data_IF_128032874596
#
_entry.id   IF_128032874596
#
_cell.length_a   1.000
_cell.length_b   1.000
_cell.length_c   1.000
_cell.angle_alpha   90.00
_cell.angle_beta   90.00
_cell.angle_gamma   90.00
#
_symmetry.space_group_name_H-M   'P 1'
#
loop_
_entity.id
_entity.type
_entity.pdbx_description
1 polymer ?
#
# COMPACT_ATOMS: atom_id res chain seq x y z
N UNK A 1 -10.10 -15.26 -11.96
CA UNK A 1 -10.40 -14.80 -13.07
C UNK A 1 -9.65 -16.04 -14.06
N UNK A 2 -10.68 -17.02 -14.23
CA UNK A 2 -10.16 -18.43 -14.71
C UNK A 2 -10.20 -17.92 -16.62
N UNK A 3 -8.95 -17.69 -16.67
CA UNK A 3 -8.78 -17.90 -18.68
C UNK A 3 -9.30 -19.19 -18.83
N UNK A 4 -10.57 -19.05 -19.79
CA UNK A 4 -11.40 -20.71 -20.32
C UNK A 4 -9.94 -20.68 -21.75
N UNK A 5 -9.53 -21.83 -20.91
CA UNK A 5 -8.32 -22.50 -22.55
C UNK A 5 -9.16 -22.63 -23.62
N UNK A 6 -8.97 -21.89 -25.03
CA UNK A 6 -9.54 -22.11 -25.58
C UNK A 6 -8.56 -23.47 -26.58
N UNK A 7 -9.39 -24.50 -26.34
CA UNK A 7 -9.34 -25.97 -26.78
C UNK A 7 -8.63 -26.37 -27.87
N UNK A 8 -8.76 -25.27 -29.10
CA UNK A 8 -8.12 -25.47 -30.51
C UNK A 8 -6.50 -25.06 -30.55
N UNK A 9 -5.83 -25.05 -29.28
CA UNK A 9 -4.27 -25.44 -29.28
C UNK A 9 -3.87 -24.06 -30.13
N UNK A 10 -4.75 -22.65 -30.69
CA UNK A 10 -4.53 -21.75 -31.17
C UNK A 10 -3.32 -21.21 -30.47
N UNK A 11 -2.47 -20.46 -31.14
CA UNK A 11 -1.85 -19.54 -30.14
C UNK A 11 -2.43 -18.34 -30.30
N UNK A 12 -2.35 -18.00 -28.95
CA UNK A 12 -2.85 -16.76 -28.29
C UNK A 12 -2.45 -15.61 -28.99
N UNK A 13 -3.44 -14.44 -29.55
CA UNK A 13 -2.74 -13.49 -29.83
C UNK A 13 -1.60 -12.57 -29.27
N UNK A 14 -0.83 -12.18 -29.16
CA UNK A 14 0.13 -11.40 -29.09
C UNK A 14 -0.28 -10.19 -28.10
N UNK A 15 -1.15 -9.24 -28.98
CA UNK A 15 -2.36 -8.17 -27.93
C UNK A 15 -3.10 -8.85 -26.88
N UNK A 16 -3.33 -9.80 -26.94
CA UNK A 16 -4.22 -10.74 -25.98
C UNK A 16 -3.31 -10.89 -24.63
N UNK A 17 -2.15 -11.69 -24.79
CA UNK A 17 -1.49 -12.17 -23.57
C UNK A 17 -0.66 -10.56 -23.12
N UNK A 18 -0.03 -9.69 -23.92
CA UNK A 18 0.39 -8.32 -23.14
C UNK A 18 -0.68 -8.15 -22.46
N UNK A 19 -2.21 -7.94 -22.88
CA UNK A 19 -3.32 -6.83 -21.82
C UNK A 19 -3.76 -7.86 -21.05
N UNK A 20 -3.33 -9.70 -20.66
CA UNK A 20 -3.90 -10.26 -19.49
C UNK A 20 -2.60 -9.78 -18.86
N UNK A 21 -1.23 -9.99 -18.94
CA UNK A 21 -0.01 -9.52 -18.31
C UNK A 21 -0.61 -8.65 -17.64
N UNK A 22 -0.40 -7.58 -18.21
CA UNK A 22 -0.79 -6.13 -17.67
C UNK A 22 -1.75 -6.22 -16.46
N UNK A 23 -2.84 -6.97 -16.63
CA UNK A 23 -3.97 -6.93 -16.05
C UNK A 23 -4.00 -7.58 -14.52
N UNK A 24 -3.26 -8.47 -14.65
CA UNK A 24 -2.45 -9.77 -13.44
C UNK A 24 -1.95 -8.66 -12.88
N UNK A 25 -0.85 -8.85 -13.29
CA UNK A 25 0.45 -7.26 -12.25
C UNK A 25 -0.69 -6.33 -12.04
N UNK A 26 -1.64 -5.38 -12.94
CA UNK A 26 -2.45 -4.49 -11.82
C UNK A 26 -2.89 -4.93 -10.85
N UNK A 27 -3.78 -6.05 -11.03
CA UNK A 27 -4.64 -7.03 -9.93
C UNK A 27 -3.57 -7.63 -8.93
N UNK A 28 -2.60 -8.36 -8.95
CA UNK A 28 -1.22 -8.22 -8.00
C UNK A 28 -0.86 -7.36 -7.11
N UNK A 29 -0.34 -5.84 -8.19
CA UNK A 29 -0.23 -4.82 -7.30
C UNK A 29 -1.51 -4.37 -6.02
N UNK A 30 -2.09 -4.13 -6.53
CA UNK A 30 -3.11 -3.71 -5.60
C UNK A 30 -3.68 -4.97 -4.61
N UNK A 31 -3.98 -6.25 -4.83
CA UNK A 31 -3.63 -7.17 -3.60
C UNK A 31 -2.66 -6.90 -2.92
N UNK A 32 -1.41 -6.95 -2.63
CA UNK A 32 -0.20 -6.26 -1.90
C UNK A 32 -0.79 -5.27 -1.64
N UNK A 33 -1.10 -3.89 -1.92
CA UNK A 33 -1.68 -2.78 -1.26
C UNK A 33 -2.59 -3.01 -0.26
N UNK A 34 -3.94 -3.76 -0.66
CA UNK A 34 -4.74 -4.03 0.31
C UNK A 34 -4.29 -5.08 1.47
N UNK A 35 -3.20 -6.14 1.53
CA UNK A 35 -2.77 -6.99 2.14
C UNK A 35 -1.75 -5.92 3.25
N UNK A 36 -1.57 -5.01 2.84
CA UNK A 36 -0.47 -3.51 3.43
C UNK A 36 -1.59 -2.96 4.37
N UNK A 37 -2.84 -2.66 3.56
CA UNK A 37 -3.67 -1.99 4.30
C UNK A 37 -4.22 -2.51 5.85
N UNK A 38 -4.72 -3.60 5.27
CA UNK A 38 -5.39 -4.72 6.44
C UNK A 38 -4.53 -5.07 7.57
N UNK A 39 -2.82 -5.25 7.36
CA UNK A 39 -2.11 -5.10 8.25
C UNK A 39 -1.71 -4.25 9.25
N UNK A 40 -2.02 -3.00 8.87
CA UNK A 40 -2.08 -1.86 9.85
C UNK A 40 -3.18 -1.85 10.43
N UNK A 41 -4.15 -1.89 10.04
CA UNK A 41 -5.77 -1.97 10.85
C UNK A 41 -5.30 -3.01 11.73
N UNK A 42 -5.36 -4.14 11.44
CA UNK A 42 -5.37 -5.20 12.08
C UNK A 42 -4.30 -4.90 13.76
N UNK A 43 -3.17 -4.22 13.26
CA UNK A 43 -2.32 -4.44 14.13
C UNK A 43 -2.51 -2.61 15.37
N UNK A 44 -3.25 -1.91 14.62
CA UNK A 44 -3.73 -0.73 15.45
C UNK A 44 -5.00 -1.17 16.37
N UNK A 45 -5.69 -2.08 15.55
CA UNK A 45 -6.68 -2.86 16.16
C UNK A 45 -6.60 -3.41 17.78
N UNK A 46 -5.70 -4.41 17.24
CA UNK A 46 -4.73 -5.41 18.60
C UNK A 46 -3.80 -4.95 19.76
N UNK A 47 -3.13 -3.67 19.14
CA UNK A 47 -2.41 -2.75 19.85
C UNK A 47 -3.22 -2.13 21.09
N UNK A 48 -4.68 -1.32 20.40
CA UNK A 48 -5.22 -0.75 21.24
C UNK A 48 -5.98 -1.69 22.47
N UNK A 49 -6.46 -3.01 21.75
CA UNK A 49 -6.81 -3.99 22.75
C UNK A 49 -5.85 -4.19 23.69
N UNK A 50 -5.00 -4.59 23.57
CA UNK A 50 -3.66 -5.07 24.27
C UNK A 50 -3.11 -3.89 25.42
N UNK A 51 -3.21 -2.68 24.71
CA UNK A 51 -2.66 -1.70 25.66
C UNK A 51 -4.20 -1.32 26.67
N UNK A 52 -5.53 -1.13 26.45
CA UNK A 52 -6.68 -1.63 27.12
C UNK A 52 -6.33 -2.41 28.31
N UNK A 53 -6.07 -4.15 27.79
CA UNK A 53 -5.95 -5.03 28.52
C UNK A 53 -5.11 -4.80 30.11
N UNK A 54 -3.80 -4.41 29.77
CA UNK A 54 -2.81 -3.65 30.71
C UNK A 54 -3.45 -2.68 31.34
N UNK A 55 -4.05 -1.70 30.32
CA UNK A 55 -4.63 -0.55 31.68
C UNK A 55 -5.66 -1.32 33.01
N UNK A 56 -6.23 -2.27 32.55
CA UNK A 56 -7.15 -3.15 33.39
C UNK A 56 -6.20 -4.06 34.01
N UNK A 57 -4.92 -4.15 34.15
CA UNK A 57 -4.53 -5.46 34.71
C UNK A 57 -3.55 -5.13 36.22
N UNK A 58 -3.58 -5.63 36.65
CA UNK A 58 -2.63 -5.36 38.20
C UNK A 58 -1.56 -6.63 38.18
N UNK A 59 -1.55 -7.37 37.33
CA UNK A 59 -0.41 -8.38 36.87
C UNK A 59 0.96 -7.76 36.23
N UNK A 60 1.80 -7.39 36.93
CA UNK A 60 3.26 -7.01 36.40
C UNK A 60 3.49 -7.79 35.24
N UNK A 61 3.33 -9.40 35.70
CA UNK A 61 4.06 -10.42 34.71
C UNK A 61 3.48 -10.41 33.46
N UNK A 62 2.00 -10.18 33.31
CA UNK A 62 1.34 -10.43 32.15
C UNK A 62 1.69 -9.05 31.78
N UNK A 63 1.36 -7.80 32.56
CA UNK A 63 1.90 -6.56 31.43
C UNK A 63 3.03 -6.52 30.48
N UNK A 64 4.30 -7.18 31.26
CA UNK A 64 5.88 -7.19 30.86
C UNK A 64 5.40 -8.15 29.63
N UNK A 65 4.83 -9.20 29.55
CA UNK A 65 4.95 -10.22 28.16
C UNK A 65 4.07 -9.76 27.22
N UNK A 66 2.99 -9.11 27.70
CA UNK A 66 1.99 -8.37 26.81
C UNK A 66 2.72 -6.65 25.83
N UNK A 67 2.92 -6.30 26.96
CA UNK A 67 4.13 -4.93 26.32
C UNK A 67 5.32 -5.66 25.09
N UNK A 68 5.75 -6.79 25.56
CA UNK A 68 7.00 -7.22 24.64
C UNK A 68 6.31 -7.90 23.74
N UNK A 69 5.27 -8.59 23.96
CA UNK A 69 4.44 -9.17 22.08
C UNK A 69 4.00 -7.81 21.35
N UNK A 70 3.87 -6.60 22.00
CA UNK A 70 3.31 -5.17 21.18
C UNK A 70 4.27 -4.63 20.12
N UNK A 71 5.66 -4.71 20.82
CA UNK A 71 7.25 -4.16 20.50
C UNK A 71 7.25 -5.37 19.23
N UNK A 72 7.51 -6.49 19.99
CA UNK A 72 7.45 -7.44 18.35
C UNK A 72 7.08 -7.77 17.14
N UNK A 73 5.22 -7.37 17.80
CA UNK A 73 4.14 -7.37 16.94
C UNK A 73 4.45 -6.10 15.84
N UNK A 74 4.42 -4.79 16.74
CA UNK A 74 4.64 -3.74 15.94
C UNK A 74 5.77 -3.88 14.83
N UNK A 75 7.07 -4.08 15.40
CA UNK A 75 8.30 -3.95 14.60
C UNK A 75 7.82 -5.67 13.30
N UNK A 76 7.43 -6.24 13.76
CA UNK A 76 6.92 -7.40 12.78
C UNK A 76 6.13 -6.98 11.41
N UNK A 77 5.20 -6.04 11.92
CA UNK A 77 3.99 -5.48 11.16
C UNK A 77 4.17 -4.31 10.38
N UNK A 78 5.17 -3.37 10.85
CA UNK A 78 6.32 -2.37 10.08
C UNK A 78 6.90 -3.25 9.29
N UNK A 79 7.86 -4.00 9.05
CA UNK A 79 9.05 -5.14 7.80
C UNK A 79 7.86 -5.24 6.95
N UNK A 80 6.89 -6.42 7.46
CA UNK A 80 5.85 -6.85 6.37
C UNK A 80 5.27 -5.99 5.70
N UNK A 81 4.82 -4.37 6.39
CA UNK A 81 4.43 -3.68 5.62
C UNK A 81 4.98 -2.63 4.38
N UNK A 82 6.35 -3.29 4.80
CA UNK A 82 7.56 -2.18 3.51
C UNK A 82 7.29 -3.40 2.39
N UNK A 83 7.43 -4.92 3.17
CA UNK A 83 7.94 -5.89 2.25
C UNK A 83 6.73 -5.99 0.73
N UNK A 84 5.59 -5.62 1.21
CA UNK A 84 4.26 -5.55 0.74
C UNK A 84 4.26 -4.40 -0.03
N UNK A 85 4.99 -3.17 0.26
CA UNK A 85 5.32 -1.86 -0.20
C UNK A 85 5.94 -2.24 -1.68
N UNK A 86 6.85 -3.14 -1.19
CA UNK A 86 8.12 -3.54 -2.35
C UNK A 86 7.58 -4.12 -3.69
N UNK A 87 6.74 -5.16 -2.99
CA UNK A 87 6.19 -6.43 -3.93
C UNK A 87 5.25 -5.53 -4.66
N UNK A 88 4.36 -4.56 -4.04
CA UNK A 88 3.31 -3.77 -5.15
C UNK A 88 4.06 -2.93 -5.80
N UNK A 89 5.29 -2.14 -5.83
CA UNK A 89 6.58 -1.33 -6.94
C UNK A 89 6.47 -1.93 -7.55
N UNK A 90 7.28 -3.62 -7.62
CA UNK A 90 7.90 -4.41 -8.64
C UNK A 90 6.37 -4.72 -9.61
N UNK A 91 5.33 -4.75 -8.86
CA UNK A 91 3.75 -5.49 -9.79
C UNK A 91 3.55 -4.12 -10.54
N UNK A 92 3.58 -3.06 -10.40
CA UNK A 92 3.45 -1.63 -11.08
C UNK A 92 4.43 -1.43 -12.13
N UNK A 93 5.39 -1.69 -11.71
CA UNK A 93 6.60 -1.16 -12.54
C UNK A 93 6.25 -1.98 -13.70
N UNK A 94 6.25 -3.64 -13.54
CA UNK A 94 6.48 -4.27 -14.46
C UNK A 94 4.83 -3.92 -15.66
N UNK A 95 3.71 -3.62 -15.19
CA UNK A 95 2.68 -3.62 -15.77
C UNK A 95 2.74 -2.30 -15.92
N UNK A 96 3.59 -1.82 -16.09
CA UNK A 96 3.84 0.13 -16.62
C UNK A 96 4.70 -0.40 -17.98
N UNK A 97 5.62 -1.73 -18.29
CA UNK A 97 5.98 -1.55 -19.14
C UNK A 97 5.28 -2.64 -20.76
N UNK A 98 4.48 -3.08 -19.64
CA UNK A 98 3.14 -3.98 -20.57
C UNK A 98 2.45 -2.93 -21.12
N UNK A 99 2.20 -2.04 -20.21
CA UNK A 99 1.05 -0.73 -20.80
C UNK A 99 2.13 -0.32 -21.68
N UNK A 100 3.47 0.18 -21.63
CA UNK A 100 3.69 0.83 -23.09
C UNK A 100 3.92 0.19 -23.95
N UNK A 101 3.74 -1.22 -24.02
CA UNK A 101 4.31 -2.13 -25.59
C UNK A 101 2.71 -2.30 -26.02
N UNK A 102 1.77 -1.94 -24.95
CA UNK A 102 -0.08 -1.76 -25.66
C UNK A 102 0.11 -0.45 -25.67
N UNK A 103 0.71 0.61 -25.62
CA UNK A 103 0.78 1.95 -25.88
C UNK A 103 1.24 1.67 -27.90
N UNK A 104 1.95 1.03 -27.52
CA UNK A 104 3.21 0.80 -29.21
C UNK A 104 2.36 0.51 -29.92
N UNK A 105 1.34 -0.46 -29.84
CA UNK A 105 0.93 -1.12 -30.95
C UNK A 105 -0.49 -0.71 -31.05
N UNK A 106 -0.54 -0.01 -30.53
CA UNK A 106 -1.90 0.97 -30.55
C UNK A 106 -1.75 1.98 -31.90
N UNK A 107 -2.58 1.82 -32.77
CA UNK A 107 -2.74 3.46 -33.86
C UNK A 107 -3.45 3.90 -33.25
N UNK A 108 -4.29 4.40 -32.59
CA UNK A 108 -4.92 5.65 -31.65
C UNK A 108 -4.21 6.20 -30.72
N UNK A 109 -4.85 7.52 -29.99
CA UNK A 109 -4.45 8.22 -29.30
C UNK A 109 -3.48 7.05 -27.99
N UNK A 110 -2.66 7.75 -27.81
CA UNK A 110 -2.04 6.87 -27.02
C UNK A 110 -2.51 6.84 -25.33
N UNK A 111 -2.50 5.61 -24.84
CA UNK A 111 -3.78 5.08 -23.39
C UNK A 111 -2.76 6.80 -22.39
N UNK A 112 -1.74 6.84 -22.80
CA UNK A 112 -1.04 8.03 -21.53
C UNK A 112 -2.05 9.34 -22.25
N UNK A 113 -1.64 9.51 -23.28
CA UNK A 113 -2.85 10.88 -23.74
C UNK A 113 -4.58 11.02 -22.87
N UNK A 114 -4.79 9.83 -23.20
CA UNK A 114 -5.94 9.90 -22.23
C UNK A 114 -6.37 10.21 -21.07
N UNK A 115 -5.11 9.76 -20.32
CA UNK A 115 -4.84 9.34 -19.03
C UNK A 115 -3.99 10.77 -18.55
N UNK A 116 -3.22 11.66 -19.25
CA UNK A 116 -3.28 12.77 -19.42
C UNK A 116 -3.94 13.73 -19.20
N UNK A 117 -4.99 13.45 -19.92
CA UNK A 117 -6.41 14.24 -20.06
C UNK A 117 -7.43 14.21 -18.73
N UNK A 118 -7.34 13.01 -18.34
CA UNK A 118 -8.38 12.50 -17.04
C UNK A 118 -7.46 13.13 -15.71
N UNK A 119 -6.34 12.95 -15.65
CA UNK A 119 -5.90 13.51 -14.58
C UNK A 119 -5.71 15.24 -14.65
N UNK A 120 -5.18 16.13 -15.82
CA UNK A 120 -5.49 17.92 -16.39
C UNK A 120 -7.09 17.90 -15.59
N UNK A 121 -8.02 17.40 -15.93
CA UNK A 121 -9.48 17.08 -16.10
C UNK A 121 -9.54 17.44 -13.90
N UNK A 122 -8.78 16.08 -14.00
CA UNK A 122 -9.02 16.26 -12.22
C UNK A 122 -8.88 16.92 -11.31
N UNK A 123 -7.67 17.25 -12.08
CA UNK A 123 -6.27 18.61 -11.29
C UNK A 123 -7.12 19.81 -10.88
N UNK A 124 -8.04 20.50 -12.52
CA UNK A 124 -8.70 21.69 -12.90
C UNK A 124 -10.50 21.31 -11.38
N UNK A 125 -10.64 20.56 -11.96
CA UNK A 125 -12.07 20.08 -10.90
C UNK A 125 -11.17 20.05 -9.57
N UNK A 126 -10.22 19.56 -8.81
CA UNK A 126 -10.24 19.55 -7.66
C UNK A 126 -9.61 20.75 -7.38
N UNK A 127 -8.84 21.45 -7.92
CA UNK A 127 -7.85 22.81 -7.57
C UNK A 127 -9.36 23.67 -7.16
N UNK A 128 -10.09 24.21 -8.06
CA UNK A 128 -11.12 24.45 -7.73
C UNK A 128 -12.18 24.36 -6.38
N UNK A 129 -11.77 23.21 -5.95
CA UNK A 129 -12.61 22.58 -4.30
C UNK A 129 -12.05 23.58 -3.09
N UNK A 130 -10.22 23.30 -3.91
CA UNK A 130 -9.32 23.28 -2.40
C UNK A 130 -9.05 25.09 -2.59
N UNK A 131 -8.94 25.83 -3.25
CA UNK A 131 -8.64 26.59 -3.52
C UNK A 131 -7.07 27.21 -3.80
N UNK A 132 -6.48 26.15 -4.23
CA UNK A 132 -4.69 26.19 -4.73
C UNK A 132 -4.89 26.26 -5.63
N UNK A 133 -4.79 27.78 -6.19
CA UNK A 133 -3.83 28.56 -7.81
C UNK A 133 -2.31 28.37 -7.73
N UNK A 134 -1.72 27.86 -6.98
CA UNK A 134 -0.27 27.19 -7.01
C UNK A 134 -0.05 26.71 -8.38
N UNK A 135 1.39 27.45 -8.72
CA UNK A 135 1.71 26.69 -10.32
C UNK A 135 2.22 25.54 -10.22
N UNK A 136 1.67 24.59 -11.27
CA UNK A 136 1.76 23.44 -11.77
C UNK A 136 3.62 22.71 -11.30
N UNK A 137 4.63 23.42 -11.17
CA UNK A 137 6.02 23.36 -11.01
C UNK A 137 6.25 23.20 -9.55
N UNK A 138 5.16 23.82 -8.81
CA UNK A 138 5.07 23.75 -7.47
C UNK A 138 4.62 22.59 -6.92
N UNK A 139 3.69 21.80 -7.30
CA UNK A 139 3.15 20.36 -6.99
C UNK A 139 4.16 19.24 -7.31
N UNK A 140 5.28 19.68 -7.64
CA UNK A 140 6.25 18.02 -8.05
C UNK A 140 7.58 18.07 -7.02
N UNK A 141 7.04 19.14 -5.90
CA UNK A 141 7.53 18.37 -4.75
C UNK A 141 6.55 17.91 -3.49
N UNK A 142 5.21 17.99 -3.70
CA UNK A 142 4.41 17.71 -2.84
C UNK A 142 4.33 16.15 -2.43
N UNK A 143 4.22 15.23 -4.07
CA UNK A 143 4.19 14.12 -3.44
C UNK A 143 5.13 13.49 -2.65
N UNK A 144 5.94 13.54 -2.33
CA UNK A 144 7.52 13.11 -1.12
C UNK A 144 6.70 12.10 -0.13
N UNK A 145 5.53 12.42 0.49
CA UNK A 145 5.06 12.03 1.47
C UNK A 145 4.58 10.44 0.79
N UNK A 146 5.95 9.41 0.49
CA UNK A 146 5.43 8.50 -0.03
C UNK A 146 3.88 7.38 1.13
N UNK A 147 3.19 7.73 0.40
CA UNK A 147 1.92 6.99 1.16
C UNK A 147 2.48 5.55 2.40
N UNK A 148 3.66 4.88 1.94
CA UNK A 148 3.81 3.66 2.47
C UNK A 148 4.68 3.97 3.45
N UNK A 149 5.47 5.03 3.61
CA UNK A 149 5.80 5.55 5.07
C UNK A 149 4.71 5.59 6.28
N UNK A 150 3.80 6.28 6.16
CA UNK A 150 2.74 6.24 6.68
C UNK A 150 2.49 4.67 7.35
N UNK A 151 2.20 3.69 6.76
CA UNK A 151 1.86 2.46 7.08
C UNK A 151 3.12 1.77 7.97
N UNK A 152 4.49 2.05 7.59
CA UNK A 152 5.47 1.93 8.26
C UNK A 152 5.57 2.20 9.84
N UNK A 153 5.31 4.08 9.20
CA UNK A 153 5.17 4.60 10.59
C UNK A 153 4.20 4.44 11.67
N UNK A 154 3.06 3.59 11.17
CA UNK A 154 1.66 3.54 12.34
C UNK A 154 2.24 2.60 12.97
N UNK A 155 2.98 1.26 12.18
CA UNK A 155 3.59 0.12 12.74
C UNK A 155 4.45 0.64 13.79
N UNK A 156 5.37 1.24 13.85
CA UNK A 156 6.43 1.60 14.22
C UNK A 156 5.62 2.42 15.78
N UNK A 157 4.62 3.24 15.49
CA UNK A 157 4.15 3.84 16.64
C UNK A 157 3.47 2.76 17.63
N UNK A 158 2.95 1.63 17.38
CA UNK A 158 2.15 0.66 17.81
C UNK A 158 3.67 -0.18 18.69
N UNK A 159 4.48 -0.59 18.10
CA UNK A 159 5.93 -1.00 18.50
C UNK A 159 6.67 0.12 19.83
N UNK A 160 6.43 1.72 19.40
CA UNK A 160 6.75 2.22 20.55
C UNK A 160 5.95 2.89 21.75
N UNK A 161 4.61 2.45 21.46
CA UNK A 161 3.47 2.13 22.87
C UNK A 161 3.98 0.60 23.18
N UNK A 162 4.09 -0.29 22.85
CA UNK A 162 4.68 -1.54 23.62
C UNK A 162 5.87 -1.11 24.31
N UNK A 163 6.90 -0.40 24.06
CA UNK A 163 8.08 -0.12 24.29
C UNK A 163 7.99 0.66 26.02
N UNK A 164 7.24 1.81 25.72
CA UNK A 164 7.22 2.58 26.91
C UNK A 164 6.20 2.27 27.59
N UNK A 165 5.20 1.00 27.54
CA UNK A 165 4.58 0.14 28.44
C UNK A 165 5.62 -0.80 29.35
N UNK A 166 5.90 -1.53 28.55
CA UNK A 166 7.30 -2.28 28.73
C UNK A 166 8.59 -1.22 29.87
N UNK A 167 8.76 -0.51 29.23
CA UNK A 167 9.83 0.15 30.48
C UNK A 167 8.68 0.78 31.63
N UNK A 168 7.09 0.82 31.17
CA UNK A 168 6.85 1.09 33.04
C UNK A 168 6.42 0.42 33.27
N UNK A 169 6.21 -0.73 33.43
CA UNK A 169 5.75 -2.11 33.91
C UNK A 169 7.07 -2.62 34.34
N UNK A 170 8.30 -2.39 33.98
CA UNK A 170 9.48 -2.74 34.92
C UNK A 170 9.63 -1.81 36.42
N UNK A 171 9.59 -1.03 36.44
CA UNK A 171 9.57 0.06 37.16
C UNK A 171 8.53 0.61 38.14
N UNK A 172 7.13 0.18 37.82
CA UNK A 172 5.85 0.11 38.44
C UNK A 172 5.39 -1.19 39.16
#
# INVERSE_FOLDING_TARGET
MGGSADSNGGKVPAEQYVWGMYAEHTTQGRHHEAQRTGVATISLALGAAVAGLIASSDSKSLNTILSAFLVVFGIFAAVFAAKQGERARMHIRIATEFRTELENTSRTKTLSEIRNLGRDAHTENWSYRTGDNRPKSAREGEDKIRLYWLFIGLNLLVAALGLILLVWSIFM
#
